data_IF_543771319502
#
_entry.id   IF_543771319502
#
_cell.length_a   1.000
_cell.length_b   1.000
_cell.length_c   1.000
_cell.angle_alpha   90.00
_cell.angle_beta   90.00
_cell.angle_gamma   90.00
#
_symmetry.space_group_name_H-M   'P 1'
#
loop_
_entity.id
_entity.type
_entity.pdbx_description
1 polymer ?
#
# COMPACT_ATOMS: atom_id res chain seq x y z
N UNK A 1 -14.58 1.21 0.17
CA UNK A 1 -16.36 1.62 0.45
C UNK A 1 -16.25 1.04 2.10
N UNK A 2 -16.26 2.03 3.01
CA UNK A 2 -16.11 2.16 4.41
C UNK A 2 -17.86 2.08 4.98
N UNK A 3 -18.14 0.82 5.63
CA UNK A 3 -19.40 0.94 5.91
C UNK A 3 -19.81 1.83 7.35
N UNK A 4 -20.90 2.68 6.95
CA UNK A 4 -21.40 2.76 8.13
C UNK A 4 -22.85 2.47 7.97
N UNK A 5 -23.41 1.33 8.52
CA UNK A 5 -24.41 0.98 8.47
C UNK A 5 -24.39 -0.67 9.68
N UNK A 6 -25.03 -0.16 10.98
CA UNK A 6 -25.55 -1.16 12.12
C UNK A 6 -26.56 -1.12 11.93
N UNK A 7 -27.76 -2.00 11.40
CA UNK A 7 -28.70 -2.58 11.93
C UNK A 7 -29.05 -3.28 12.92
N UNK A 8 -29.34 -2.75 13.64
CA UNK A 8 -30.05 -3.26 14.87
C UNK A 8 -30.82 -4.58 14.23
N UNK A 9 -30.37 -6.17 14.50
CA UNK A 9 -30.84 -6.94 14.55
C UNK A 9 -30.95 -7.92 15.71
N UNK A 10 -32.31 -8.02 16.44
CA UNK A 10 -32.65 -8.83 17.22
C UNK A 10 -32.36 -10.48 17.67
N UNK A 11 -31.80 -10.69 18.73
CA UNK A 11 -31.55 -11.52 19.25
C UNK A 11 -31.54 -13.07 18.60
N UNK A 12 -30.12 -13.61 18.18
CA UNK A 12 -30.17 -15.06 18.65
C UNK A 12 -28.46 -15.26 18.00
N UNK A 13 -28.05 -15.74 19.34
CA UNK A 13 -26.60 -16.46 19.52
C UNK A 13 -26.76 -18.11 18.85
N UNK A 14 -25.43 -18.63 18.24
CA UNK A 14 -24.52 -18.73 19.46
C UNK A 14 -23.08 -18.72 18.44
N UNK A 15 -22.35 -18.33 19.04
CA UNK A 15 -20.67 -18.63 19.06
C UNK A 15 -20.16 -19.07 17.90
N UNK A 16 -19.03 -17.65 17.70
CA UNK A 16 -18.20 -18.19 16.73
C UNK A 16 -16.81 -17.91 16.96
N UNK A 17 -15.82 -18.28 17.08
CA UNK A 17 -14.49 -18.01 17.14
C UNK A 17 -13.72 -17.31 16.41
N UNK A 18 -13.00 -15.98 17.21
CA UNK A 18 -11.69 -15.10 16.35
C UNK A 18 -10.75 -15.41 16.31
N UNK A 19 -10.31 -16.09 15.91
CA UNK A 19 -8.76 -16.15 15.68
C UNK A 19 -8.21 -15.33 15.52
N UNK A 20 -7.01 -14.58 16.27
CA UNK A 20 -5.97 -13.74 16.22
C UNK A 20 -4.75 -14.49 15.84
N UNK A 21 -4.33 -14.15 14.24
CA UNK A 21 -2.66 -14.43 14.12
C UNK A 21 -1.80 -13.52 14.72
N UNK A 22 -0.64 -14.07 15.57
CA UNK A 22 0.39 -13.33 16.14
C UNK A 22 1.51 -13.84 15.23
N UNK A 23 2.58 -12.97 14.83
CA UNK A 23 3.38 -12.80 14.42
C UNK A 23 4.77 -12.08 15.22
N UNK A 24 5.65 -13.08 15.26
CA UNK A 24 6.67 -12.10 15.96
C UNK A 24 7.51 -11.47 15.27
N UNK A 25 7.93 -10.34 15.71
CA UNK A 25 9.10 -9.40 15.15
C UNK A 25 10.05 -9.86 16.28
N UNK A 26 10.90 -10.09 15.47
CA UNK A 26 12.42 -9.87 16.29
C UNK A 26 13.73 -8.94 15.43
N UNK A 27 14.45 -8.28 15.92
CA UNK A 27 15.86 -7.59 15.50
C UNK A 27 15.46 -6.58 15.29
N UNK A 28 15.92 -5.83 15.89
CA UNK A 28 17.20 -4.52 15.44
C UNK A 28 17.66 -4.12 17.10
N UNK A 29 18.70 -4.28 17.53
CA UNK A 29 19.43 -3.41 18.41
C UNK A 29 20.82 -3.03 17.79
N UNK A 30 21.34 -1.70 18.46
CA UNK A 30 22.33 -1.16 18.29
C UNK A 30 22.16 -0.02 16.95
N UNK A 31 22.25 1.43 17.50
CA UNK A 31 22.52 2.19 17.60
C UNK A 31 22.66 3.47 18.48
N UNK A 32 23.08 3.17 19.60
CA UNK A 32 22.87 4.58 20.46
C UNK A 32 24.67 5.10 20.76
N UNK A 33 24.86 6.66 20.39
CA UNK A 33 25.29 7.29 21.06
C UNK A 33 26.39 8.42 20.20
N UNK A 34 25.28 9.73 20.05
CA UNK A 34 26.36 10.52 20.21
C UNK A 34 25.44 11.95 20.57
N UNK A 35 25.83 12.15 21.91
CA UNK A 35 25.25 13.15 22.74
C UNK A 35 25.60 14.59 22.39
N UNK A 36 25.57 15.99 22.78
CA UNK A 36 25.67 17.09 23.30
C UNK A 36 26.73 18.17 22.80
N UNK A 37 26.09 18.98 22.61
CA UNK A 37 26.84 20.59 22.59
C UNK A 37 26.42 21.17 21.23
N UNK A 38 25.46 22.70 21.51
CA UNK A 38 25.37 23.63 22.69
C UNK A 38 24.13 24.53 22.05
N UNK A 39 23.83 25.09 23.35
CA UNK A 39 22.92 26.48 23.42
C UNK A 39 23.65 27.48 23.36
N UNK A 40 23.26 28.42 22.18
CA UNK A 40 23.47 29.62 22.23
C UNK A 40 22.14 30.64 21.32
N UNK A 41 21.58 31.50 22.06
CA UNK A 41 20.77 32.44 21.37
C UNK A 41 21.66 34.01 20.83
N UNK A 42 21.63 34.52 19.78
CA UNK A 42 21.12 35.57 19.27
C UNK A 42 21.25 36.37 18.20
N UNK A 43 20.40 37.82 18.43
CA UNK A 43 20.03 38.58 17.20
C UNK A 43 20.36 39.05 16.05
N UNK A 44 20.19 38.98 14.94
CA UNK A 44 20.82 40.55 14.38
C UNK A 44 21.45 40.62 13.04
N UNK A 45 20.50 41.15 12.11
CA UNK A 45 21.12 42.01 10.90
C UNK A 45 21.73 41.15 9.42
N UNK A 46 21.25 41.42 8.71
CA UNK A 46 21.15 41.78 7.77
C UNK A 46 22.36 42.06 6.58
N UNK A 47 22.59 41.86 5.65
CA UNK A 47 22.81 42.31 4.33
C UNK A 47 24.29 42.35 3.39
N UNK A 48 24.85 41.31 2.44
CA UNK A 48 25.42 42.34 1.12
C UNK A 48 25.70 41.04 0.16
N UNK A 49 25.02 41.17 -0.98
CA UNK A 49 25.34 40.57 -2.22
C UNK A 49 26.65 41.56 -2.60
N UNK A 50 27.70 40.68 -3.33
CA UNK A 50 28.12 41.32 -4.39
C UNK A 50 29.20 39.74 -5.31
N UNK A 51 28.58 39.37 -6.12
CA UNK A 51 29.04 38.82 -7.28
C UNK A 51 30.28 38.53 -7.24
N UNK A 52 31.06 37.37 -8.68
CA UNK A 52 31.59 37.35 -9.44
C UNK A 52 33.43 36.43 -8.98
N UNK A 53 32.75 34.90 -9.69
CA UNK A 53 34.15 34.64 -10.83
C UNK A 53 35.00 33.24 -10.32
N UNK A 54 34.66 32.08 -11.44
CA UNK A 54 35.29 30.62 -11.47
C UNK A 54 36.55 31.18 -11.47
N UNK A 55 37.85 30.25 -11.88
CA UNK A 55 37.96 29.83 -13.35
C UNK A 55 38.26 28.04 -13.24
N UNK A 56 38.22 27.51 -14.28
CA UNK A 56 38.74 26.23 -14.65
C UNK A 56 39.39 25.31 -13.88
N UNK A 57 39.05 23.90 -14.32
CA UNK A 57 39.84 22.43 -14.49
C UNK A 57 41.31 22.08 -13.91
N UNK A 58 41.95 21.21 -13.90
CA UNK A 58 41.16 19.70 -14.07
C UNK A 58 42.56 18.87 -12.97
N UNK A 59 42.80 17.98 -13.14
CA UNK A 59 42.15 16.30 -12.04
C UNK A 59 42.69 15.83 -11.39
N UNK A 60 42.37 15.02 -10.05
CA UNK A 60 43.41 14.52 -9.31
C UNK A 60 42.84 13.34 -9.47
N UNK A 61 43.54 12.25 -9.51
CA UNK A 61 43.45 10.69 -9.62
C UNK A 61 43.53 10.28 -7.94
N UNK A 62 42.58 9.10 -7.53
CA UNK A 62 42.41 8.16 -6.54
C UNK A 62 43.12 7.32 -6.47
N UNK A 63 43.96 7.18 -5.23
CA UNK A 63 44.97 6.11 -4.58
C UNK A 63 44.27 5.36 -4.07
N UNK A 64 44.52 3.45 -4.31
CA UNK A 64 43.83 2.59 -3.75
C UNK A 64 44.98 2.55 -2.56
N UNK A 65 44.17 2.24 -1.87
CA UNK A 65 44.63 1.38 -0.34
C UNK A 65 43.44 1.03 0.94
N UNK A 66 42.94 0.31 1.26
CA UNK A 66 43.60 -1.22 1.30
C UNK A 66 44.12 -1.28 2.95
N UNK A 67 42.87 -1.87 3.91
CA UNK A 67 43.48 -1.98 5.32
C UNK A 67 42.30 -2.38 6.01
N UNK A 68 42.47 -4.19 5.66
CA UNK A 68 41.39 -4.91 6.46
C UNK A 68 42.84 -5.69 7.69
N UNK A 69 42.91 -5.62 8.89
CA UNK A 69 43.71 -6.13 9.65
C UNK A 69 43.18 -7.73 10.17
N UNK A 70 43.57 -8.53 9.91
CA UNK A 70 43.46 -9.70 10.57
C UNK A 70 43.86 -9.96 12.81
N UNK A 71 43.47 -10.39 12.84
CA UNK A 71 44.00 -10.88 13.86
C UNK A 71 43.38 -12.32 14.69
N UNK A 72 44.06 -13.90 14.25
CA UNK A 72 44.40 -14.68 14.63
C UNK A 72 44.80 -14.57 16.34
N UNK A 73 43.96 -15.64 17.29
CA UNK A 73 44.85 -15.68 18.72
C UNK A 73 44.01 -16.82 19.21
N UNK A 74 44.53 -18.26 18.89
CA UNK A 74 43.85 -18.96 19.90
C UNK A 74 44.93 -19.19 20.97
N UNK A 75 44.66 -20.01 21.78
CA UNK A 75 44.58 -21.18 23.26
C UNK A 75 44.04 -21.05 24.29
N UNK A 76 43.75 -22.41 25.05
CA UNK A 76 42.49 -22.71 25.16
C UNK A 76 42.05 -22.75 26.45
N UNK A 77 40.77 -23.09 26.79
CA UNK A 77 40.10 -23.13 28.39
C UNK A 77 39.15 -24.85 28.93
N UNK A 78 39.23 -25.72 29.28
CA UNK A 78 38.45 -26.86 29.49
C UNK A 78 37.52 -26.91 29.96
N UNK A 79 36.32 -27.26 28.70
CA UNK A 79 34.75 -27.55 29.38
C UNK A 79 34.84 -28.65 30.50
N UNK A 80 34.01 -28.50 31.18
CA UNK A 80 33.62 -29.56 32.45
C UNK A 80 31.78 -29.45 31.67
N UNK A 81 31.85 -30.82 31.43
CA UNK A 81 30.39 -31.38 31.00
C UNK A 81 29.10 -31.16 31.83
N UNK A 82 28.40 -30.26 32.46
CA UNK A 82 26.87 -30.63 33.14
C UNK A 82 26.01 -30.63 32.26
N UNK A 83 26.22 -31.48 31.81
CA UNK A 83 24.84 -32.67 31.09
C UNK A 83 23.13 -32.02 31.75
N UNK A 84 22.41 -31.47 31.31
CA UNK A 84 21.32 -30.81 31.34
C UNK A 84 20.81 -30.51 30.82
N UNK A 85 20.37 -30.49 29.02
CA UNK A 85 19.19 -29.75 28.52
C UNK A 85 19.11 -30.20 26.89
N UNK A 86 20.01 -31.56 26.96
CA UNK A 86 19.41 -31.90 25.38
C UNK A 86 18.10 -32.42 25.10
N UNK A 87 17.30 -32.57 25.49
CA UNK A 87 16.30 -33.32 25.28
C UNK A 87 14.87 -32.23 25.07
N UNK A 88 15.36 -31.04 25.24
CA UNK A 88 14.35 -30.00 24.76
C UNK A 88 14.96 -29.24 23.27
N UNK A 89 16.14 -29.27 22.99
CA UNK A 89 16.61 -28.90 21.75
C UNK A 89 16.24 -29.63 20.16
N UNK A 90 16.39 -31.60 20.40
CA UNK A 90 16.15 -31.89 19.75
C UNK A 90 14.61 -32.33 19.67
N UNK A 91 14.20 -32.32 20.58
CA UNK A 91 12.27 -31.88 20.17
C UNK A 91 11.87 -30.43 19.18
N UNK A 92 12.13 -29.54 19.77
CA UNK A 92 12.12 -28.41 19.00
C UNK A 92 12.72 -28.55 17.72
N UNK A 93 13.53 -29.25 17.36
CA UNK A 93 14.19 -29.40 16.16
C UNK A 93 13.22 -30.42 14.91
N UNK A 94 12.87 -31.35 15.46
CA UNK A 94 12.25 -32.32 15.44
C UNK A 94 11.15 -31.69 14.74
N UNK A 95 10.08 -30.80 15.54
CA UNK A 95 8.67 -30.32 15.74
C UNK A 95 8.81 -29.38 14.45
N UNK A 96 9.74 -28.73 14.59
CA UNK A 96 10.69 -27.71 13.32
C UNK A 96 10.35 -28.22 11.96
N UNK A 97 11.00 -29.26 11.81
CA UNK A 97 11.42 -30.16 10.41
C UNK A 97 10.27 -30.48 10.20
N UNK A 98 9.23 -31.04 11.22
CA UNK A 98 7.44 -32.00 10.93
C UNK A 98 7.14 -31.16 9.88
N UNK A 99 7.03 -30.03 10.47
CA UNK A 99 6.10 -28.53 9.99
C UNK A 99 6.27 -27.65 8.93
N UNK A 100 7.65 -28.03 8.75
CA UNK A 100 8.62 -27.74 7.33
C UNK A 100 8.50 -28.58 6.05
N UNK A 101 7.85 -29.98 6.42
CA UNK A 101 8.02 -31.15 5.29
C UNK A 101 6.33 -31.03 5.15
N UNK A 102 5.57 -30.84 6.18
CA UNK A 102 4.10 -30.65 5.75
C UNK A 102 3.85 -29.33 4.47
N UNK A 103 4.32 -28.05 5.28
CA UNK A 103 4.48 -26.69 4.87
C UNK A 103 4.57 -27.32 3.14
N UNK A 104 6.04 -27.95 2.79
CA UNK A 104 6.61 -28.42 1.84
C UNK A 104 5.76 -29.65 0.64
N UNK A 105 5.28 -30.06 1.68
CA UNK A 105 4.22 -31.31 0.81
C UNK A 105 2.93 -30.72 0.94
N UNK A 106 2.58 -30.12 0.84
CA UNK A 106 1.36 -29.25 1.20
C UNK A 106 1.34 -28.50 -0.61
N UNK A 107 2.27 -27.51 -0.17
CA UNK A 107 2.65 -26.42 -1.48
C UNK A 107 3.21 -27.17 -2.49
N UNK A 108 3.79 -28.36 -2.45
CA UNK A 108 3.77 -29.26 -3.83
C UNK A 108 3.05 -29.80 -4.06
N UNK A 109 2.09 -30.58 -3.46
CA UNK A 109 0.47 -31.08 -3.56
C UNK A 109 -0.38 -29.93 -4.40
N UNK A 110 -0.25 -28.99 -3.75
CA UNK A 110 -1.29 -27.82 -4.55
C UNK A 110 -1.07 -27.46 -6.10
N UNK A 111 0.61 -27.33 -6.53
CA UNK A 111 0.96 -26.87 -7.39
C UNK A 111 0.88 -28.23 -8.66
N UNK A 112 1.38 -29.49 -8.04
CA UNK A 112 1.04 -30.48 -9.17
C UNK A 112 -0.43 -31.46 -8.93
N UNK A 113 -1.33 -30.99 -9.69
CA UNK A 113 -2.67 -31.19 -9.99
C UNK A 113 -3.11 -32.74 -9.46
N UNK A 114 -2.67 -33.36 -8.66
CA UNK A 114 -3.31 -34.52 -7.89
C UNK A 114 -4.34 -34.95 -7.54
N UNK A 115 -5.31 -34.93 -8.03
CA UNK A 115 -6.67 -34.93 -6.83
C UNK A 115 -6.81 -36.20 -6.18
N UNK A 116 -6.25 -36.80 -5.31
CA UNK A 116 -6.38 -37.58 -4.06
C UNK A 116 -5.71 -37.17 -2.77
N UNK A 117 -5.97 -37.13 -2.33
CA UNK A 117 -5.47 -37.11 -0.77
C UNK A 117 -6.51 -37.15 0.57
N UNK A 118 -6.65 -37.93 0.56
CA UNK A 118 -7.64 -39.34 1.58
C UNK A 118 -7.19 -38.00 3.35
N UNK A 119 -8.06 -37.20 2.94
CA UNK A 119 -8.00 -36.27 4.88
C UNK A 119 -8.34 -37.23 6.08
N UNK A 120 -7.90 -38.11 6.20
CA UNK A 120 -8.14 -39.00 7.83
C UNK A 120 -8.83 -37.95 8.48
N UNK A 121 -9.86 -38.01 8.92
CA UNK A 121 -10.37 -36.90 10.17
C UNK A 121 -9.66 -37.00 11.63
N UNK A 122 -8.95 -37.93 11.91
CA UNK A 122 -7.85 -38.02 12.62
C UNK A 122 -6.84 -36.61 12.67
N UNK A 123 -6.34 -36.44 11.25
CA UNK A 123 -5.52 -35.29 11.48
C UNK A 123 -6.05 -34.24 12.06
N UNK A 124 -6.88 -33.36 11.75
CA UNK A 124 -7.67 -32.16 12.25
C UNK A 124 -7.81 -32.35 13.79
N UNK A 125 -8.67 -33.09 14.13
CA UNK A 125 -8.53 -33.65 15.76
C UNK A 125 -7.45 -33.30 16.27
N UNK A 126 -5.91 -33.98 16.18
CA UNK A 126 -4.98 -33.90 16.22
C UNK A 126 -4.26 -32.14 16.45
N UNK A 127 -4.69 -31.68 15.16
CA UNK A 127 -3.83 -30.43 15.32
C UNK A 127 -5.23 -29.33 15.57
N UNK A 128 -6.81 -29.43 16.27
CA UNK A 128 -6.94 -28.81 17.28
C UNK A 128 -6.86 -29.06 18.39
N UNK A 129 -6.22 -30.17 19.12
CA UNK A 129 -6.22 -30.41 20.12
C UNK A 129 -4.80 -30.21 20.72
N UNK A 130 -3.76 -29.86 19.71
CA UNK A 130 -2.45 -29.72 19.81
C UNK A 130 -2.70 -27.84 19.94
N UNK A 131 -3.65 -27.14 19.18
CA UNK A 131 -3.91 -25.70 19.47
C UNK A 131 -4.16 -25.57 20.65
N UNK A 132 -5.20 -26.48 21.05
CA UNK A 132 -5.96 -26.01 22.48
C UNK A 132 -5.30 -26.11 23.79
N UNK A 133 -4.11 -26.58 23.68
CA UNK A 133 -2.57 -26.78 24.92
C UNK A 133 -1.81 -25.52 24.92
N UNK A 134 -1.67 -24.63 23.71
CA UNK A 134 -1.12 -23.34 23.57
C UNK A 134 -1.82 -22.17 23.91
N UNK A 135 -3.17 -22.06 24.14
CA UNK A 135 -4.15 -20.70 24.43
C UNK A 135 -3.37 -20.27 25.69
N UNK A 136 -2.39 -18.85 25.60
CA UNK A 136 -1.71 -18.24 27.27
C UNK A 136 -3.22 -18.09 27.82
N UNK A 137 -3.36 -18.82 28.96
CA UNK A 137 -4.54 -18.23 30.23
C UNK A 137 -4.20 -17.02 30.45
N UNK A 138 -4.79 -16.21 29.61
CA UNK A 138 -4.70 -14.53 30.10
C UNK A 138 -5.09 -14.56 31.69
N UNK A 139 -4.28 -14.12 32.89
CA UNK A 139 -4.45 -13.94 34.07
C UNK A 139 -3.95 -12.67 34.13
N UNK A 140 -4.77 -12.15 35.72
CA UNK A 140 -4.74 -10.64 36.17
C UNK A 140 -4.63 -9.21 35.45
N UNK A 141 -4.24 -8.78 34.76
CA UNK A 141 -3.89 -7.47 34.13
C UNK A 141 -4.25 -8.01 32.54
N UNK A 142 -3.63 -9.17 32.38
CA UNK A 142 -3.72 -9.31 30.94
C UNK A 142 -5.31 -9.56 30.59
N UNK A 143 -6.12 -10.12 31.48
CA UNK A 143 -6.88 -10.80 31.52
C UNK A 143 -8.22 -9.65 31.58
N UNK A 144 -7.86 -8.73 32.44
CA UNK A 144 -8.77 -7.18 32.72
C UNK A 144 -9.11 -6.48 31.32
N UNK A 145 -7.31 -6.38 30.85
CA UNK A 145 -7.38 -5.79 29.59
C UNK A 145 -8.37 -6.34 28.54
N UNK A 146 -8.33 -7.47 28.02
CA UNK A 146 -8.89 -8.71 27.07
C UNK A 146 -10.72 -8.27 27.80
N UNK A 147 -10.75 -8.68 28.73
CA UNK A 147 -12.47 -8.29 29.44
C UNK A 147 -13.11 -7.01 29.30
N UNK A 148 -12.08 -5.81 29.36
CA UNK A 148 -12.61 -4.89 29.88
C UNK A 148 -12.59 -4.07 27.81
N UNK A 149 -12.69 -4.98 26.76
CA UNK A 149 -13.13 -4.20 25.08
C UNK A 149 -14.77 -4.40 25.43
N UNK A 150 -14.99 -3.07 25.23
CA UNK A 150 -16.68 -3.16 24.57
C UNK A 150 -16.67 -2.95 22.99
N UNK A 151 -17.77 -4.28 22.91
CA UNK A 151 -17.84 -3.92 21.53
C UNK A 151 -18.99 -2.67 21.02
N UNK A 152 -19.61 -2.38 22.32
CA UNK A 152 -20.82 -1.20 21.39
C UNK A 152 -19.62 -0.10 21.28
N UNK A 153 -18.93 0.40 22.47
CA UNK A 153 -17.85 1.61 21.76
C UNK A 153 -17.04 0.84 20.71
N UNK A 154 -16.26 -0.35 20.37
CA UNK A 154 -15.92 -0.55 18.96
C UNK A 154 -17.09 0.20 17.81
N UNK A 155 -17.89 -0.20 17.81
CA UNK A 155 -19.37 0.32 16.68
C UNK A 155 -19.49 1.73 16.66
N UNK A 156 -19.43 2.06 17.94
CA UNK A 156 -19.44 4.05 17.95
C UNK A 156 -18.07 4.86 17.61
N UNK A 157 -16.95 4.04 17.67
CA UNK A 157 -15.82 4.85 17.22
C UNK A 157 -16.00 4.31 15.56
N UNK A 158 -16.20 3.20 15.07
CA UNK A 158 -16.13 2.87 13.60
C UNK A 158 -17.66 3.97 12.96
N UNK A 159 -18.39 4.03 13.79
CA UNK A 159 -19.64 4.70 12.76
C UNK A 159 -19.25 6.29 12.97
N UNK A 160 -18.27 6.87 13.85
CA UNK A 160 -18.02 8.08 14.32
C UNK A 160 -16.67 8.26 13.22
N UNK A 161 -15.96 7.32 12.89
CA UNK A 161 -14.73 7.85 12.00
C UNK A 161 -15.27 7.35 10.37
N UNK A 162 -16.53 6.45 10.82
CA UNK A 162 -17.17 6.59 8.81
C UNK A 162 -18.03 7.01 8.31
N UNK A 163 -18.20 8.13 9.12
CA UNK A 163 -19.80 8.38 8.54
C UNK A 163 -19.44 9.93 7.56
N UNK A 164 -18.11 10.75 7.80
CA UNK A 164 -18.40 11.85 6.59
C UNK A 164 -16.64 11.15 6.05
N UNK A 165 -16.56 11.48 4.88
CA UNK A 165 -15.19 11.80 4.35
C UNK A 165 -14.04 12.34 4.56
N UNK A 166 -13.19 11.75 5.40
CA UNK A 166 -11.78 12.68 6.04
C UNK A 166 -10.07 12.59 5.64
N UNK A 167 -10.07 13.24 4.49
CA UNK A 167 -8.93 13.19 3.05
C UNK A 167 -7.89 13.62 3.90
N UNK A 168 -6.93 13.27 4.28
CA UNK A 168 -5.62 14.25 4.69
C UNK A 168 -5.55 15.51 4.37
N UNK A 169 -5.51 16.33 5.20
CA UNK A 169 -4.87 17.64 5.31
C UNK A 169 -6.75 18.49 5.30
N UNK A 170 -7.83 18.19 5.14
CA UNK A 170 -8.64 18.41 5.25
C UNK A 170 -9.44 18.98 6.38
N UNK A 171 -10.26 20.14 6.50
CA UNK A 171 -10.86 20.37 7.64
C UNK A 171 -11.69 18.90 8.58
N UNK A 172 -12.23 18.22 7.65
CA UNK A 172 -12.83 17.15 8.24
C UNK A 172 -11.70 15.88 8.82
N UNK A 173 -10.72 15.68 8.33
CA UNK A 173 -9.66 14.87 8.79
C UNK A 173 -8.85 15.80 10.31
N UNK A 174 -8.53 17.02 10.20
CA UNK A 174 -7.85 18.21 11.60
C UNK A 174 -9.49 17.15 12.74
N UNK A 175 -10.80 17.48 12.45
CA UNK A 175 -12.01 17.15 12.91
C UNK A 175 -11.48 16.02 13.38
N UNK A 176 -11.22 14.60 12.69
CA UNK A 176 -11.04 13.38 13.32
C UNK A 176 -10.15 13.26 14.38
N UNK A 177 -8.41 14.63 14.58
CA UNK A 177 -7.39 14.31 14.61
C UNK A 177 -7.90 14.92 16.60
N UNK A 178 -8.76 16.35 16.54
CA UNK A 178 -9.46 16.33 17.77
C UNK A 178 -10.03 15.70 18.12
N UNK A 179 -11.44 14.94 17.72
CA UNK A 179 -12.71 13.89 18.50
C UNK A 179 -10.74 12.98 18.59
N UNK A 180 -10.03 12.31 18.32
CA UNK A 180 -9.38 11.53 18.45
C UNK A 180 -8.15 11.85 20.05
N UNK A 181 -8.02 13.09 20.12
CA UNK A 181 -7.25 14.05 20.69
C UNK A 181 -8.04 13.73 22.21
N UNK A 182 -9.52 14.10 22.14
CA UNK A 182 -10.41 14.58 23.24
C UNK A 182 -10.57 12.72 24.03
N UNK A 183 -10.96 11.88 22.87
CA UNK A 183 -11.07 10.45 23.66
C UNK A 183 -9.55 10.19 24.08
N UNK A 184 -8.35 10.40 23.69
CA UNK A 184 -7.17 9.92 24.54
C UNK A 184 -7.25 10.39 25.71
N UNK A 185 -7.44 11.95 25.86
CA UNK A 185 -7.49 12.56 27.48
C UNK A 185 -8.39 12.35 28.09
N UNK A 186 -9.77 12.06 27.69
CA UNK A 186 -11.17 11.15 28.40
C UNK A 186 -10.56 10.13 28.96
N UNK A 187 -9.34 9.53 28.21
CA UNK A 187 -8.81 7.59 29.21
C UNK A 187 -7.85 7.88 30.28
N UNK A 188 -7.27 9.59 30.68
CA UNK A 188 -6.05 9.81 31.09
C UNK A 188 -4.66 9.91 30.62
N UNK A 189 -4.70 9.84 29.38
CA UNK A 189 -3.70 9.49 28.53
C UNK A 189 -3.03 11.48 28.35
N UNK A 190 -1.60 11.62 28.21
CA UNK A 190 -0.94 12.55 27.75
C UNK A 190 -0.92 12.40 26.26
N UNK A 191 -1.97 13.50 25.83
CA UNK A 191 -1.99 13.80 24.66
C UNK A 191 -1.24 14.82 24.08
N UNK A 192 -0.80 14.90 22.49
CA UNK A 192 -0.54 15.98 22.05
C UNK A 192 -1.11 15.89 20.35
N UNK A 193 -1.06 17.22 19.78
CA UNK A 193 -1.20 16.53 18.33
C UNK A 193 0.04 17.28 17.77
N UNK A 194 0.62 16.18 16.87
CA UNK A 194 1.86 17.09 15.99
C UNK A 194 1.20 17.06 14.73
N UNK A 195 1.64 18.34 14.18
CA UNK A 195 1.77 18.89 13.04
C UNK A 195 2.60 18.97 12.21
N UNK A 196 2.75 18.24 10.84
CA UNK A 196 3.14 17.94 9.54
C UNK A 196 3.13 19.13 8.80
N UNK A 197 4.31 19.93 7.80
CA UNK A 197 3.49 20.18 6.80
C UNK A 197 3.94 19.29 5.44
N UNK A 198 3.34 18.25 4.59
CA UNK A 198 4.04 17.78 4.03
C UNK A 198 2.83 17.92 2.77
N UNK A 199 3.91 17.48 1.57
CA UNK A 199 2.94 17.35 0.22
C UNK A 199 1.70 16.75 -0.07
N UNK A 200 1.02 17.20 -0.41
CA UNK A 200 -0.63 16.49 -0.62
C UNK A 200 -1.03 16.79 -2.08
N UNK A 201 -1.45 15.70 -2.75
CA UNK A 201 -2.26 15.87 -3.91
C UNK A 201 -3.35 15.24 -4.11
N UNK A 202 -4.12 15.93 -4.97
CA UNK A 202 -5.89 16.14 -4.82
C UNK A 202 -5.82 16.28 -6.71
N UNK A 203 -6.90 15.81 -7.15
CA UNK A 203 -7.28 16.09 -8.35
C UNK A 203 -8.51 17.34 -8.99
N UNK A 204 -7.81 18.12 -9.65
CA UNK A 204 -8.64 19.29 -10.13
C UNK A 204 -9.11 19.27 -11.31
N UNK A 205 -8.64 18.65 -12.20
CA UNK A 205 -9.80 17.87 -13.81
C UNK A 205 -9.33 17.00 -13.83
N UNK A 206 -10.20 15.79 -14.35
CA UNK A 206 -10.37 14.39 -14.58
C UNK A 206 -10.89 13.93 -15.55
N UNK A 207 -10.16 14.03 -17.01
CA UNK A 207 -11.00 13.67 -18.28
C UNK A 207 -10.11 12.16 -19.24
N UNK A 208 -11.36 11.30 -19.21
CA UNK A 208 -10.61 10.22 -20.10
C UNK A 208 -11.72 9.75 -21.29
N UNK A 209 -11.30 9.87 -22.59
CA UNK A 209 -12.11 9.68 -23.98
C UNK A 209 -11.51 8.43 -24.82
N UNK A 210 -12.58 8.08 -25.00
CA UNK A 210 -11.66 6.85 -26.36
C UNK A 210 -12.42 7.66 -27.63
N UNK A 211 -11.26 7.69 -28.09
CA UNK A 211 -11.08 8.66 -29.56
C UNK A 211 -10.88 7.72 -30.56
N UNK A 212 -10.17 7.06 -30.81
CA UNK A 212 -10.72 5.89 -32.09
C UNK A 212 -10.49 4.59 -31.40
N UNK A 213 -10.84 3.58 -32.15
CA UNK A 213 -12.13 3.48 -33.45
C UNK A 213 -13.20 4.25 -33.23
N UNK A 214 -13.67 5.15 -34.29
CA UNK A 214 -14.87 5.77 -34.17
C UNK A 214 -16.00 5.27 -33.54
N UNK A 215 -16.09 4.00 -33.82
CA UNK A 215 -17.42 3.06 -33.28
C UNK A 215 -17.61 2.78 -31.92
N UNK A 216 -16.20 3.06 -31.10
CA UNK A 216 -16.13 3.15 -30.06
C UNK A 216 -15.90 4.24 -29.25
N UNK A 217 -16.06 5.15 -29.69
CA UNK A 217 -15.79 7.05 -29.04
C UNK A 217 -16.64 7.34 -28.70
N UNK A 218 -16.14 7.39 -26.93
CA UNK A 218 -17.09 7.72 -26.14
C UNK A 218 -16.08 8.77 -24.97
N UNK A 219 -16.85 9.32 -24.12
CA UNK A 219 -16.41 9.68 -22.87
C UNK A 219 -16.49 8.90 -21.78
N UNK A 220 -15.50 8.73 -21.60
CA UNK A 220 -15.93 7.68 -20.22
C UNK A 220 -16.52 7.87 -18.41
N UNK A 221 -17.19 7.72 -17.76
CA UNK A 221 -18.03 8.54 -16.76
C UNK A 221 -16.76 7.65 -15.75
N UNK A 222 -15.96 9.13 -14.83
CA UNK A 222 -15.11 9.11 -13.63
C UNK A 222 -15.87 9.05 -12.79
N UNK A 223 -17.07 9.00 -12.20
CA UNK A 223 -17.68 9.42 -11.39
C UNK A 223 -18.20 7.72 -10.91
N UNK A 224 -18.13 8.01 -9.70
CA UNK A 224 -18.82 6.58 -8.38
C UNK A 224 -19.90 6.64 -8.66
N UNK A 225 -20.35 5.26 -8.52
CA UNK A 225 -21.77 5.19 -8.47
C UNK A 225 -22.83 5.63 -7.23
N UNK A 226 -23.57 6.17 -6.84
CA UNK A 226 -24.60 6.13 -5.57
C UNK A 226 -24.77 4.90 -5.46
N UNK A 227 -25.15 4.47 -4.46
CA UNK A 227 -25.84 3.28 -3.85
C UNK A 227 -26.94 3.70 -3.26
N UNK A 228 -29.02 2.71 -3.43
CA UNK A 228 -29.75 3.74 -3.62
C UNK A 228 -29.94 3.44 -1.12
N UNK A 229 -30.24 3.87 -0.70
CA UNK A 229 -30.50 3.71 0.59
C UNK A 229 -29.24 3.53 1.06
N UNK A 230 -27.89 4.11 0.59
CA UNK A 230 -26.53 4.12 1.21
C UNK A 230 -25.54 5.43 1.22
N UNK A 231 -26.49 6.31 1.92
CA UNK A 231 -26.40 8.17 2.08
C UNK A 231 -24.69 7.87 2.37
N UNK A 232 -23.72 7.45 2.54
CA UNK A 232 -22.25 7.47 2.21
C UNK A 232 -21.82 7.57 0.75
N UNK A 233 -22.24 6.55 -0.08
CA UNK A 233 -22.53 6.87 -1.46
C UNK A 233 -22.15 7.91 -1.64
N UNK A 234 -23.48 8.89 -1.45
CA UNK A 234 -23.94 10.46 -1.85
C UNK A 234 -23.22 11.11 -1.53
N UNK A 235 -22.41 11.48 -0.43
CA UNK A 235 -21.71 12.41 -0.03
C UNK A 235 -20.62 13.09 -0.87
N UNK A 236 -21.36 14.63 -1.04
CA UNK A 236 -20.24 15.67 -2.20
C UNK A 236 -19.12 16.15 -1.99
N UNK A 237 -18.84 15.91 -0.34
CA UNK A 237 -17.52 16.48 -0.28
C UNK A 237 -16.52 15.20 -0.45
N UNK A 238 -16.87 13.97 -1.24
CA UNK A 238 -16.13 13.01 -1.18
C UNK A 238 -15.41 13.13 -2.38
N UNK A 239 -13.71 13.24 -2.56
CA UNK A 239 -12.86 13.20 -3.27
C UNK A 239 -13.29 12.43 -4.70
N UNK A 240 -12.81 12.38 -5.79
CA UNK A 240 -13.84 11.74 -7.14
C UNK A 240 -12.08 10.80 -7.18
N UNK A 241 -12.82 9.50 -7.83
CA UNK A 241 -12.02 8.86 -8.22
C UNK A 241 -10.31 9.42 -8.85
N UNK A 242 -9.22 9.03 -8.34
CA UNK A 242 -7.49 9.56 -9.04
C UNK A 242 -6.62 8.69 -8.11
N UNK A 243 -5.72 9.20 -8.90
CA UNK A 243 -4.31 8.53 -8.42
C UNK A 243 -3.21 9.64 -7.14
N UNK A 244 -3.05 9.47 -6.28
CA UNK A 244 -2.19 10.83 -5.47
C UNK A 244 -0.84 10.78 -5.85
N UNK A 245 -0.38 11.86 -6.62
CA UNK A 245 0.95 11.97 -6.97
C UNK A 245 1.08 11.57 -8.35
N UNK A 246 -0.34 11.55 -9.07
CA UNK A 246 0.30 11.34 -10.63
C UNK A 246 0.73 12.66 -11.37
N UNK A 247 1.04 12.70 -12.06
CA UNK A 247 1.74 13.85 -12.80
C UNK A 247 0.26 14.47 -13.84
N UNK A 248 0.45 15.76 -13.98
CA UNK A 248 -0.04 16.82 -14.58
C UNK A 248 -0.14 16.44 -16.12
N UNK A 249 -1.14 15.94 -17.13
CA UNK A 249 -0.63 16.15 -17.99
C UNK A 249 -2.02 15.74 -19.16
N UNK A 250 -1.75 16.06 -20.62
CA UNK A 250 -2.78 15.44 -21.55
C UNK A 250 -1.91 14.82 -22.59
N UNK A 251 -2.33 13.45 -22.63
CA UNK A 251 -1.51 12.58 -23.41
C UNK A 251 -2.71 11.97 -24.47
N UNK A 252 -2.91 12.12 -25.54
CA UNK A 252 -3.36 11.22 -26.81
C UNK A 252 -2.65 10.25 -27.21
N UNK A 253 -2.96 8.96 -26.94
CA UNK A 253 -2.43 7.50 -27.68
C UNK A 253 -3.06 6.54 -27.70
N UNK A 254 -2.12 5.53 -28.57
CA UNK A 254 -2.74 4.11 -28.65
C UNK A 254 -2.32 3.04 -27.01
N UNK A 255 -3.21 2.57 -26.71
CA UNK A 255 -3.35 1.80 -25.64
C UNK A 255 -2.86 0.76 -25.19
N UNK A 256 -1.39 0.16 -24.60
CA UNK A 256 -1.30 -1.15 -24.35
C UNK A 256 -1.83 -1.90 -23.56
N UNK A 257 -2.70 -2.70 -23.24
CA UNK A 257 -2.71 -3.92 -22.33
C UNK A 257 -1.54 -4.49 -21.71
N UNK A 258 -1.12 -4.40 -19.85
CA UNK A 258 -0.20 -4.88 -19.72
C UNK A 258 0.00 -5.92 -18.18
N UNK A 259 -1.07 -6.43 -18.54
CA UNK A 259 -1.79 -7.48 -17.55
C UNK A 259 -1.65 -6.88 -15.85
N UNK A 260 -0.85 -7.54 -15.66
CA UNK A 260 -0.75 -6.82 -14.16
C UNK A 260 -0.09 -5.43 -13.85
N UNK A 261 0.91 -5.28 -14.78
CA UNK A 261 2.16 -4.03 -14.77
C UNK A 261 3.41 -4.28 -13.91
N UNK A 262 3.46 -5.90 -13.98
CA UNK A 262 4.42 -6.24 -13.17
C UNK A 262 5.68 -6.02 -13.95
N UNK A 263 7.29 -6.35 -13.85
CA UNK A 263 8.48 -6.01 -14.74
C UNK A 263 8.07 -6.98 -15.49
N UNK A 264 7.86 -8.37 -15.17
CA UNK A 264 8.11 -9.64 -16.38
C UNK A 264 7.12 -9.49 -17.41
N UNK A 265 5.53 -8.64 -16.80
CA UNK A 265 4.84 -8.26 -17.52
C UNK A 265 4.99 -7.53 -19.28
N UNK A 266 6.18 -6.37 -18.43
CA UNK A 266 6.76 -5.24 -19.89
C UNK A 266 7.78 -6.14 -20.73
N UNK A 267 8.74 -6.84 -19.75
CA UNK A 267 9.62 -7.83 -20.58
C UNK A 267 9.12 -8.87 -21.22
N UNK A 268 7.69 -9.23 -21.21
CA UNK A 268 7.29 -10.08 -21.82
C UNK A 268 6.78 -9.54 -23.14
N UNK A 269 5.93 -8.21 -23.14
CA UNK A 269 5.56 -7.69 -24.16
C UNK A 269 6.67 -6.84 -25.35
N UNK A 270 7.88 -6.54 -24.55
CA UNK A 270 9.44 -6.24 -25.38
C UNK A 270 9.86 -7.53 -26.00
N UNK A 271 10.18 -8.78 -25.79
CA UNK A 271 10.29 -9.64 -25.92
C UNK A 271 9.56 -10.11 -27.47
N UNK A 272 8.19 -10.25 -27.29
CA UNK A 272 6.85 -10.19 -28.31
C UNK A 272 7.08 -9.18 -29.58
N UNK A 273 7.67 -8.12 -29.39
CA UNK A 273 7.78 -7.03 -30.49
C UNK A 273 6.71 -5.85 -30.34
N UNK A 274 6.21 -6.06 -29.14
CA UNK A 274 4.93 -4.68 -29.05
C UNK A 274 5.72 -3.21 -28.74
N UNK A 275 5.38 -2.31 -28.89
CA UNK A 275 6.16 -1.32 -29.15
C UNK A 275 4.84 -0.31 -27.92
N UNK A 276 6.26 -0.15 -27.02
CA UNK A 276 5.41 0.59 -25.97
C UNK A 276 6.10 2.15 -25.54
N UNK A 277 6.94 2.31 -26.13
CA UNK A 277 7.00 4.17 -25.86
C UNK A 277 6.09 5.40 -26.87
N UNK A 278 5.53 5.59 -25.49
CA UNK A 278 4.88 7.25 -26.55
C UNK A 278 3.48 6.26 -25.95
N UNK A 279 2.86 5.61 -25.33
CA UNK A 279 1.69 4.78 -25.67
C UNK A 279 1.22 4.55 -24.35
N UNK A 280 -0.12 4.38 -23.86
CA UNK A 280 -1.17 4.39 -22.40
C UNK A 280 -0.87 2.98 -22.35
N UNK A 281 -0.66 2.84 -20.87
CA UNK A 281 -0.51 1.18 -20.50
C UNK A 281 -1.76 1.16 -19.50
N UNK A 282 -2.67 0.18 -19.59
CA UNK A 282 -4.01 -0.44 -18.92
C UNK A 282 -3.36 -1.43 -18.49
N UNK A 283 -3.28 -1.27 -17.08
CA UNK A 283 -2.86 -2.67 -16.40
C UNK A 283 -3.96 -2.67 -15.39
N UNK A 284 -3.95 -3.87 -14.79
CA UNK A 284 -4.90 -4.49 -13.26
C UNK A 284 -4.48 -3.99 -12.15
N UNK A 285 -4.97 -4.00 -11.16
CA UNK A 285 -4.44 -3.93 -9.96
C UNK A 285 -4.61 -5.76 -9.43
N UNK A 286 -3.67 -5.92 -8.34
CA UNK A 286 -3.06 -6.65 -7.55
C UNK A 286 -1.71 -6.81 -8.09
N UNK A 287 -1.42 -8.05 -7.32
CA UNK A 287 0.37 -8.67 -8.14
C UNK A 287 1.59 -7.97 -7.82
N UNK A 288 1.20 -6.54 -8.01
CA UNK A 288 1.96 -5.87 -7.15
C UNK A 288 1.95 -4.28 -6.91
N UNK A 289 2.06 -3.22 -5.98
CA UNK A 289 1.92 -2.05 -5.34
C UNK A 289 1.72 -1.33 -6.77
N UNK A 290 0.34 -0.59 -6.81
CA UNK A 290 0.78 0.32 -7.81
C UNK A 290 1.28 1.39 -8.54
N UNK A 291 2.37 1.88 -7.40
CA UNK A 291 3.39 2.97 -7.68
C UNK A 291 4.55 1.96 -8.47
N UNK A 292 4.54 0.77 -8.58
CA UNK A 292 5.54 0.00 -9.49
C UNK A 292 5.03 0.41 -10.66
N UNK A 293 3.56 0.04 -10.81
CA UNK A 293 3.22 -0.12 -12.50
C UNK A 293 3.82 1.07 -13.10
N UNK A 294 3.14 2.20 -12.18
CA UNK A 294 3.51 3.35 -13.26
C UNK A 294 4.91 3.54 -13.44
N UNK A 295 5.73 3.15 -12.25
CA UNK A 295 7.46 3.26 -12.46
C UNK A 295 7.79 2.31 -13.36
N UNK A 296 7.32 1.27 -13.39
CA UNK A 296 7.79 0.52 -14.54
C UNK A 296 6.88 1.02 -15.84
N UNK A 297 6.15 1.73 -16.15
CA UNK A 297 5.54 1.78 -17.44
C UNK A 297 6.39 3.54 -18.03
N UNK A 298 6.80 4.20 -16.97
CA UNK A 298 7.25 5.65 -16.91
C UNK A 298 8.89 4.59 -17.31
N UNK A 299 9.58 4.23 -17.02
CA UNK A 299 10.94 3.54 -17.57
C UNK A 299 10.64 2.63 -18.79
N UNK A 300 10.07 2.52 -19.47
CA UNK A 300 9.63 1.87 -20.74
C UNK A 300 9.42 3.23 -21.72
N UNK A 301 9.51 4.93 -21.15
CA UNK A 301 8.73 5.38 -22.09
C UNK A 301 7.39 5.63 -22.53
N UNK A 302 6.69 4.87 -21.66
CA UNK A 302 5.02 5.11 -21.57
C UNK A 302 4.58 6.72 -21.29
N UNK A 303 3.75 7.16 -21.91
CA UNK A 303 3.51 8.69 -22.08
C UNK A 303 2.09 8.53 -20.95
N UNK A 304 1.15 7.53 -20.48
CA UNK A 304 0.26 7.69 -19.33
C UNK A 304 -0.10 5.97 -19.00
N UNK A 305 -0.72 6.13 -17.88
CA UNK A 305 -1.06 4.44 -17.01
C UNK A 305 -2.61 4.64 -16.56
N UNK A 306 -3.61 3.70 -17.05
CA UNK A 306 -5.00 3.59 -16.34
C UNK A 306 -4.96 2.44 -15.64
N UNK A 307 -5.25 2.06 -14.43
CA UNK A 307 -5.22 1.00 -13.74
C UNK A 307 -6.43 0.44 -13.40
N UNK A 308 -7.25 -0.87 -13.79
CA UNK A 308 -8.58 -0.92 -13.16
C UNK A 308 -8.78 -2.17 -12.11
N UNK A 309 -9.69 -2.21 -11.67
CA UNK A 309 -9.94 -3.54 -10.48
C UNK A 309 -10.77 -4.54 -11.34
N UNK A 310 -9.69 -5.94 -12.05
CA UNK A 310 -10.73 -6.28 -13.05
C UNK A 310 -11.36 -7.50 -12.03
N UNK A 311 -12.53 -8.04 -12.06
CA UNK A 311 -13.43 -9.00 -11.98
C UNK A 311 -13.04 -10.37 -11.12
N UNK A 312 -12.25 -10.65 -11.99
CA UNK A 312 -11.47 -11.77 -11.50
C UNK A 312 -10.95 -11.87 -10.19
N UNK A 313 -10.14 -10.61 -9.85
CA UNK A 313 -9.27 -10.44 -8.76
C UNK A 313 -10.56 -10.09 -7.64
N UNK A 314 -11.44 -8.90 -8.00
CA UNK A 314 -12.02 -8.07 -7.05
C UNK A 314 -13.48 -7.34 -7.76
N UNK A 315 -13.96 -8.24 -8.06
CA UNK A 315 -15.71 -8.01 -8.29
C UNK A 315 -16.36 -9.43 -8.91
N UNK A 316 -17.32 -9.25 -9.41
CA UNK A 316 -18.96 -10.73 -9.87
C UNK A 316 -17.63 -12.10 -9.92
N UNK A 317 -16.46 -12.26 -10.34
CA UNK A 317 -16.40 -13.43 -10.39
C UNK A 317 -16.47 -14.18 -8.71
N UNK A 318 -15.24 -13.86 -7.81
CA UNK A 318 -15.17 -13.69 -6.61
C UNK A 318 -16.69 -14.08 -5.66
N UNK A 319 -17.86 -13.45 -6.33
CA UNK A 319 -19.13 -13.45 -5.26
C UNK A 319 -20.28 -12.20 -5.78
N UNK A 320 -21.25 -12.20 -5.04
CA UNK A 320 -22.05 -10.91 -5.01
C UNK A 320 -21.25 -9.78 -4.81
N UNK A 321 -21.61 -9.05 -5.48
CA UNK A 321 -21.21 -7.45 -5.56
C UNK A 321 -22.02 -6.32 -4.45
N UNK A 322 -21.34 -5.34 -4.02
CA UNK A 322 -21.88 -4.41 -2.98
C UNK A 322 -23.41 -4.16 -3.47
N UNK A 323 -24.39 -3.38 -3.18
CA UNK A 323 -24.44 -4.21 -1.80
C UNK A 323 -24.83 -5.21 -1.58
N UNK A 324 -24.84 -6.22 -2.44
CA UNK A 324 -25.53 -7.57 -1.93
C UNK A 324 -24.40 -8.29 -1.58
N UNK A 325 -23.01 -8.31 -1.63
CA UNK A 325 -21.81 -8.85 -1.20
C UNK A 325 -21.06 -8.10 -0.82
N UNK A 326 -19.82 -8.11 -0.26
CA UNK A 326 -18.47 -7.65 0.22
C UNK A 326 -17.55 -7.31 -1.47
N UNK A 327 -17.80 -7.93 -2.23
CA UNK A 327 -16.99 -7.59 -3.41
C UNK A 327 -17.26 -6.24 -4.32
N UNK A 328 -16.34 -5.96 -5.42
CA UNK A 328 -16.26 -4.47 -5.76
C UNK A 328 -17.72 -4.55 -7.00
N UNK A 329 -18.12 -3.54 -6.72
CA UNK A 329 -19.50 -3.08 -7.46
C UNK A 329 -18.97 -2.55 -8.92
N UNK A 330 -19.69 -2.71 -9.89
CA UNK A 330 -19.05 -1.99 -11.60
C UNK A 330 -18.75 -0.86 -11.50
N UNK A 331 -18.91 0.50 -11.21
CA UNK A 331 -18.54 1.84 -11.27
C UNK A 331 -17.89 2.01 -9.89
N UNK A 332 -17.60 1.10 -9.37
CA UNK A 332 -16.02 1.84 -7.87
C UNK A 332 -14.75 1.94 -8.16
N UNK A 333 -13.96 2.78 -7.82
CA UNK A 333 -13.05 2.84 -8.08
C UNK A 333 -12.03 2.57 -6.75
N UNK A 334 -11.09 1.93 -7.45
CA UNK A 334 -9.60 2.33 -5.72
C UNK A 334 -8.82 3.28 -6.40
N UNK A 335 -8.98 3.88 -5.38
CA UNK A 335 -8.32 5.51 -4.86
C UNK A 335 -6.83 4.42 -4.44
N UNK A 336 -6.05 5.70 -4.62
CA UNK A 336 -4.27 5.55 -4.12
C UNK A 336 -3.39 6.35 -4.63
N UNK A 337 -2.36 6.42 -3.81
CA UNK A 337 -0.80 7.07 -3.87
C UNK A 337 -0.02 5.87 -5.27
N UNK A 338 0.48 6.79 -5.94
CA UNK A 338 1.80 6.33 -6.45
C UNK A 338 2.65 6.21 -6.50
N UNK A 339 3.06 6.98 -5.56
CA UNK A 339 4.59 7.31 -4.88
C UNK A 339 5.28 5.95 -4.77
N UNK A 340 6.82 6.32 -5.39
CA UNK A 340 7.71 5.47 -5.38
C UNK A 340 8.33 4.46 -4.06
N UNK A 341 7.41 3.93 -3.47
CA UNK A 341 7.67 3.43 -1.77
C UNK A 341 8.90 2.71 -2.11
N UNK A 342 9.62 2.10 -3.50
CA UNK A 342 10.73 1.35 -3.28
C UNK A 342 11.75 2.15 -3.23
N UNK A 343 12.20 3.08 -3.49
CA UNK A 343 13.21 4.31 -3.28
C UNK A 343 13.12 4.76 -1.82
N UNK A 344 12.03 6.02 -1.60
CA UNK A 344 11.80 6.00 0.16
C UNK A 344 10.65 6.40 0.45
N UNK A 345 10.11 6.24 1.57
CA UNK A 345 8.85 6.59 1.96
C UNK A 345 8.86 7.74 2.95
N UNK A 346 7.41 8.14 3.39
CA UNK A 346 7.57 9.34 3.98
C UNK A 346 7.16 10.59 2.33
N UNK A 347 7.30 12.20 3.14
CA UNK A 347 7.21 13.25 2.17
C UNK A 347 7.89 13.05 0.92
N UNK A 348 7.13 13.27 -0.12
CA UNK A 348 8.50 13.34 -1.52
C UNK A 348 9.07 14.19 -1.23
N UNK A 349 8.67 15.47 -0.45
CA UNK A 349 9.66 16.77 -0.81
C UNK A 349 10.95 16.56 0.37
N UNK A 350 10.72 15.96 1.51
CA UNK A 350 11.66 15.81 2.21
C UNK A 350 12.18 14.22 2.93
N UNK A 351 12.88 14.21 1.90
CA UNK A 351 13.46 12.73 1.99
C UNK A 351 14.30 12.75 3.23
N UNK A 352 14.01 12.07 3.85
CA UNK A 352 14.68 11.51 5.24
C UNK A 352 14.82 12.71 6.39
N UNK A 353 14.16 13.51 6.26
CA UNK A 353 13.80 14.38 7.91
C UNK A 353 11.96 15.16 7.45
N UNK A 354 11.80 15.28 8.67
CA UNK A 354 10.50 15.73 8.85
C UNK A 354 10.65 16.94 8.49
N UNK A 355 8.62 16.94 7.73
CA UNK A 355 8.66 17.94 7.38
C UNK A 355 7.53 18.97 7.86
N UNK A 356 8.54 19.60 8.30
CA UNK A 356 8.16 21.24 9.41
C UNK A 356 9.09 22.29 8.81
N UNK A 357 8.37 23.38 9.28
CA UNK A 357 8.21 24.63 9.40
C UNK A 357 10.07 25.27 8.85
N UNK A 358 10.38 25.71 8.12
CA UNK A 358 11.89 25.80 7.61
C UNK A 358 12.76 24.71 7.48
N UNK A 359 11.92 23.55 7.12
CA UNK A 359 12.89 22.29 6.16
C UNK A 359 13.37 22.86 5.05
N UNK A 360 14.29 22.16 4.79
CA UNK A 360 14.60 21.71 2.98
C UNK A 360 14.00 20.89 2.15
N UNK A 361 12.78 21.38 1.45
CA UNK A 361 11.76 21.17 0.44
C UNK A 361 12.64 21.03 -0.86
N UNK A 362 12.13 20.49 -1.05
CA UNK A 362 12.82 19.55 -2.83
C UNK A 362 11.82 20.33 -3.88
N UNK A 363 12.20 20.73 -4.95
CA UNK A 363 11.22 21.57 -5.74
C UNK A 363 10.48 19.84 -6.50
N UNK A 364 9.40 20.02 -6.74
CA UNK A 364 8.46 18.91 -7.64
C UNK A 364 8.73 18.07 -8.67
N UNK A 365 10.05 18.76 -9.62
CA UNK A 365 10.44 18.50 -10.17
C UNK A 365 11.60 17.59 -10.18
N UNK A 366 12.28 17.67 -9.04
CA UNK A 366 13.18 17.15 -8.49
C UNK A 366 12.96 15.65 -7.15
N UNK A 367 11.82 15.85 -6.94
CA UNK A 367 11.39 14.63 -6.38
C UNK A 367 11.26 13.35 -7.44
N UNK A 368 12.14 12.07 -6.91
CA UNK A 368 12.65 11.35 -7.96
C UNK A 368 11.74 10.31 -7.18
N UNK A 369 10.55 10.35 -6.15
CA UNK A 369 10.04 9.47 -5.22
C UNK A 369 8.37 9.63 -5.67
N UNK A 370 7.94 10.10 -6.95
CA UNK A 370 6.80 10.26 -7.44
C UNK A 370 7.01 10.06 -8.89
N UNK A 371 5.80 9.71 -9.38
CA UNK A 371 5.16 9.56 -11.13
C UNK A 371 5.72 10.95 -11.92
N UNK A 372 6.11 11.20 -13.16
CA UNK A 372 6.64 12.34 -13.95
C UNK A 372 4.97 12.19 -15.35
N UNK A 373 4.55 10.82 -15.36
CA UNK A 373 3.75 10.68 -16.01
C UNK A 373 1.77 10.76 -15.72
N UNK A 374 0.87 10.96 -16.32
CA UNK A 374 -0.49 10.96 -15.97
C UNK A 374 -0.64 9.56 -15.67
N UNK A 375 -1.39 9.15 -14.47
CA UNK A 375 -2.24 7.89 -14.48
C UNK A 375 -3.41 8.34 -13.71
N UNK A 376 -4.46 7.33 -13.96
CA UNK A 376 -5.71 7.81 -13.29
C UNK A 376 -6.64 5.88 -12.79
N UNK A 377 -7.41 5.75 -11.92
CA UNK A 377 -7.91 4.43 -11.62
C UNK A 377 -9.05 4.61 -12.52
N UNK A 378 -9.60 3.11 -13.15
CA UNK A 378 -10.86 2.97 -13.81
C UNK A 378 -11.71 2.22 -12.67
N UNK A 379 -12.88 1.91 -12.72
CA UNK A 379 -13.80 0.90 -12.61
C UNK A 379 -13.66 -0.15 -14.17
N UNK A 380 -13.85 -1.49 -13.45
CA UNK A 380 -14.25 -2.12 -14.10
C UNK A 380 -15.10 -1.93 -15.48
N UNK A 381 -16.16 -1.48 -14.95
CA UNK A 381 -17.53 -1.17 -16.31
C UNK A 381 -16.39 0.08 -17.18
N UNK A 382 -15.92 0.94 -16.74
CA UNK A 382 -14.91 1.95 -17.36
C UNK A 382 -13.94 1.34 -18.17
N UNK A 383 -13.39 0.10 -17.64
CA UNK A 383 -11.98 -0.80 -18.34
C UNK A 383 -12.60 -1.58 -19.62
N UNK A 384 -13.81 -1.81 -19.12
CA UNK A 384 -14.54 -2.65 -20.10
C UNK A 384 -14.20 -2.26 -21.56
N UNK A 385 -14.99 -1.04 -21.57
CA UNK A 385 -14.67 -0.50 -22.74
C UNK A 385 -13.60 0.03 -23.93
N UNK A 386 -12.73 0.13 -23.40
CA UNK A 386 -11.58 0.15 -23.60
C UNK A 386 -11.02 -1.34 -23.74
N UNK A 387 -10.69 -2.47 -22.83
CA UNK A 387 -10.76 -3.91 -23.61
C UNK A 387 -11.28 -4.21 -24.66
N UNK A 388 -12.82 -4.12 -24.60
CA UNK A 388 -13.69 -3.92 -25.62
C UNK A 388 -13.31 -3.56 -27.28
N UNK A 389 -12.79 -2.63 -27.22
CA UNK A 389 -12.03 -2.08 -28.35
C UNK A 389 -10.63 -2.69 -28.78
N UNK A 390 -9.62 -3.24 -27.80
CA UNK A 390 -8.60 -3.54 -27.91
C UNK A 390 -8.34 -4.75 -28.76
N UNK A 391 -7.87 -4.50 -30.28
CA UNK A 391 -7.21 -5.20 -31.46
C UNK A 391 -5.81 -5.76 -31.20
N UNK A 392 -5.19 -6.40 -32.24
CA UNK A 392 -3.88 -7.23 -32.15
C UNK A 392 -3.74 -8.64 -31.72
N UNK A 393 -2.81 -9.07 -31.34
CA UNK A 393 -2.76 -10.36 -30.71
C UNK A 393 -3.49 -10.19 -29.44
N UNK A 394 -3.83 -11.50 -29.58
CA UNK A 394 -4.28 -12.13 -28.33
C UNK A 394 -3.69 -12.03 -27.19
N UNK A 395 -4.03 -11.41 -25.68
CA UNK A 395 -3.56 -11.95 -24.52
C UNK A 395 -3.08 -13.27 -24.14
N UNK A 396 -1.84 -13.47 -23.50
CA UNK A 396 -1.84 -15.01 -22.91
C UNK A 396 -2.73 -15.10 -22.18
N UNK A 397 -3.25 -16.52 -22.22
CA UNK A 397 -3.82 -17.35 -20.76
C UNK A 397 -4.17 -16.68 -19.91
N UNK A 398 -3.40 -16.51 -18.89
CA UNK A 398 -3.10 -15.96 -17.81
C UNK A 398 -3.66 -14.73 -17.59
N UNK A 399 -3.49 -13.93 -19.11
CA UNK A 399 -3.90 -12.65 -18.65
C UNK A 399 -5.01 -12.32 -19.07
N UNK A 400 -6.26 -12.93 -19.28
CA UNK A 400 -7.26 -13.29 -19.03
C UNK A 400 -7.88 -13.05 -17.91
N UNK A 401 -8.97 -11.97 -17.97
CA UNK A 401 -10.03 -11.68 -16.81
C UNK A 401 -11.16 -12.04 -16.35
N UNK A 402 -11.78 -11.48 -15.40
CA UNK A 402 -13.23 -11.75 -15.42
C UNK A 402 -14.39 -11.12 -15.90
N UNK A 403 -13.90 -9.43 -17.26
CA UNK A 403 -14.71 -9.43 -18.40
C UNK A 403 -14.90 -10.14 -19.45
N UNK A 404 -15.81 -10.88 -19.64
CA UNK A 404 -16.28 -11.45 -21.21
C UNK A 404 -16.40 -10.63 -22.21
N UNK A 405 -15.85 -11.18 -22.99
CA UNK A 405 -15.69 -10.54 -24.51
C UNK A 405 -15.85 -11.81 -25.57
N UNK A 406 -16.07 -11.50 -26.86
CA UNK A 406 -16.20 -12.82 -27.92
C UNK A 406 -15.13 -13.30 -27.99
N UNK A 407 -13.60 -12.34 -28.26
CA UNK A 407 -12.37 -13.23 -28.44
C UNK A 407 -11.45 -12.78 -27.43
N UNK A 408 -11.89 -12.43 -26.11
CA UNK A 408 -10.95 -12.68 -24.89
C UNK A 408 -10.18 -11.11 -25.48
N UNK A 409 -9.00 -10.99 -24.12
CA UNK A 409 -8.02 -9.92 -24.14
C UNK A 409 -7.29 -9.99 -24.96
N UNK A 410 -6.83 -8.77 -25.58
CA UNK A 410 -5.68 -8.43 -26.52
C UNK A 410 -5.50 -7.59 -26.11
N UNK A 411 -3.85 -7.69 -26.72
CA UNK A 411 -2.72 -7.08 -25.91
C UNK A 411 -2.80 -5.29 -26.68
N UNK A 412 -3.84 -5.13 -27.63
CA UNK A 412 -3.62 -3.18 -28.32
C UNK A 412 -2.30 -3.21 -29.44
N UNK A 413 -1.41 -4.14 -29.86
CA UNK A 413 -0.30 -4.35 -30.49
C UNK A 413 -0.20 -3.47 -31.84
N UNK A 414 -1.75 -3.30 -32.36
CA UNK A 414 -2.08 -3.11 -33.53
C UNK A 414 -2.45 -1.52 -33.79
N UNK A 415 -2.37 -0.53 -32.50
CA UNK A 415 -2.57 0.64 -32.06
C UNK A 415 -3.89 0.97 -32.97
N UNK A 416 -4.72 0.29 -32.65
CA UNK A 416 -6.02 0.53 -33.08
C UNK A 416 -7.00 1.67 -32.32
N UNK A 417 -6.77 1.00 -30.47
CA UNK A 417 -7.63 1.98 -29.64
C UNK A 417 -6.94 2.92 -29.36
N UNK A 418 -6.86 4.10 -29.09
CA UNK A 418 -6.01 5.75 -29.04
C UNK A 418 -7.24 6.19 -27.86
N UNK A 419 -7.03 6.64 -26.99
CA UNK A 419 -7.67 7.37 -25.64
C UNK A 419 -6.77 8.81 -25.32
N UNK A 420 -7.63 9.36 -25.29
CA UNK A 420 -7.42 11.17 -24.47
C UNK A 420 -7.30 10.88 -23.10
N UNK A 421 -6.30 11.15 -22.21
CA UNK A 421 -5.73 10.62 -21.00
C UNK A 421 -5.56 12.74 -20.60
N UNK A 422 -6.28 13.29 -19.86
CA UNK A 422 -6.09 14.66 -20.05
C UNK A 422 -6.73 14.57 -17.68
N UNK A 423 -5.39 14.93 -17.51
CA UNK A 423 -5.80 15.20 -15.96
C UNK A 423 -4.93 16.11 -15.19
N UNK A 424 -5.09 16.99 -14.04
CA UNK A 424 -4.47 18.14 -13.58
C UNK A 424 -5.13 17.89 -12.21
N UNK A 425 -3.72 17.86 -11.74
CA UNK A 425 -3.20 17.79 -9.96
C UNK A 425 -3.20 19.40 -9.45
N UNK A 426 -3.78 19.29 -8.01
CA UNK A 426 -3.27 20.12 -7.12
C UNK A 426 -2.16 19.79 -5.94
N UNK A 427 -0.96 19.62 -6.27
CA UNK A 427 0.04 19.05 -5.64
C UNK A 427 0.19 20.74 -4.59
N UNK A 428 0.04 20.00 -3.25
CA UNK A 428 0.62 21.81 -2.79
C UNK A 428 0.38 21.16 -0.90
N UNK A 429 1.53 21.99 -0.52
CA UNK A 429 2.37 21.56 0.62
C UNK A 429 0.90 21.59 1.86
N UNK A 430 0.46 20.61 2.39
CA UNK A 430 -0.55 21.00 3.71
C UNK A 430 -0.06 20.35 4.87
N UNK A 431 -0.79 20.86 6.31
CA UNK A 431 -0.58 20.01 7.15
C UNK A 431 -1.47 19.06 7.26
N UNK A 432 -0.98 18.05 7.95
CA UNK A 432 -1.25 17.06 8.30
C UNK A 432 -1.34 16.94 10.05
N UNK A 433 -1.95 15.92 10.67
CA UNK A 433 -2.04 15.90 11.74
C UNK A 433 -1.81 14.05 12.63
N UNK A 434 -0.54 14.21 13.08
CA UNK A 434 -0.76 13.07 13.89
C UNK A 434 -1.29 13.10 15.53
N UNK A 435 -2.02 12.54 15.95
CA UNK A 435 -2.27 11.75 17.74
C UNK A 435 -1.43 11.23 17.90
N UNK A 436 -0.94 11.51 19.17
CA UNK A 436 0.35 10.81 20.01
C UNK A 436 -0.48 11.23 21.30
N UNK A 437 -0.94 10.09 21.48
CA UNK A 437 -1.38 9.95 23.27
C UNK A 437 0.12 9.08 24.17
N UNK A 438 0.46 9.07 25.18
CA UNK A 438 1.62 8.52 26.25
C UNK A 438 0.93 8.06 27.33
N UNK A 439 1.18 6.67 27.61
CA UNK A 439 1.26 5.98 28.79
C UNK A 439 2.63 5.99 29.33
N UNK A 440 2.89 6.64 30.33
CA UNK A 440 4.50 6.73 30.85
C UNK A 440 4.67 5.33 31.60
N UNK A 441 5.93 4.64 30.86
CA UNK A 441 6.52 3.14 31.69
C UNK A 441 7.31 3.65 33.12
N UNK A 442 6.40 2.69 33.94
CA UNK A 442 6.54 2.87 35.59
C UNK A 442 7.90 2.54 35.94
N UNK A 443 8.40 0.96 34.94
CA UNK A 443 10.00 1.02 35.10
C UNK A 443 10.96 1.44 34.17
N UNK A 444 10.57 1.72 33.13
CA UNK A 444 11.62 1.75 32.13
C UNK A 444 10.75 2.83 30.94
N UNK A 445 10.37 4.26 31.84
CA UNK A 445 9.76 5.64 30.79
C UNK A 445 10.41 6.35 29.91
N UNK A 446 11.94 5.55 29.24
CA UNK A 446 12.68 5.96 28.50
C UNK A 446 12.60 5.05 26.90
N UNK A 447 11.89 3.76 27.13
CA UNK A 447 11.68 3.05 26.00
C UNK A 447 10.43 3.36 25.50
N UNK A 448 11.02 3.39 24.24
CA UNK A 448 9.87 3.56 22.99
C UNK A 448 9.24 2.14 22.16
#
# INVERSE_FOLDING_TARGET
MVLCRSRSLASSSPSSLVLAFYLPFSYWDDIDNANQLQSLRLEGQQSKMVDKRAPSQAPFQTARGGVYGTFDSAVPVQSTPTNRNGSRALRRAAGVAALMFFAVAGYASVYRGDQNVDFSTASLTDAEAALDNTVAVLQGIEKSFVDGVDIERLREFQHKFSSVPHVAGTQQDYATALYTAEQFESYGLKTEIKTYYTLLSTPVRRHLAIVEPVEAARELNLTEAQVAGDECTSDENALPPFFAYAATGNVTASVIYVNFGKPEDFEWLVANNVSLKGKIALARYGGNYRGLKVMAAEAHGMAGVLIYSDPNEDGFVQGPVYPKGPWRPEDSFQRGATIFLSLAAGDPLTPGFASVPGAPYLEYEDAKTIPHIPALPLSYGQAKHILASLGGKKALHAWQGGLTFSDGYHVGDDEATIVNLDIEMDNKVSPIWDVIGTIEGSEEPDQQ
#
